data_IF_602985551489
#
_entry.id   IF_602985551489
#
_cell.length_a   1.000
_cell.length_b   1.000
_cell.length_c   1.000
_cell.angle_alpha   90.00
_cell.angle_beta   90.00
_cell.angle_gamma   90.00
#
_symmetry.space_group_name_H-M   'P 1'
#
loop_
_entity.id
_entity.type
_entity.pdbx_description
1 polymer ?
#
# COMPACT_ATOMS: atom_id res chain seq x y z
N UNK A 1 0.00 -15.41 2.06
CA UNK A 1 0.34 -13.89 2.60
C UNK A 1 0.10 -13.26 4.06
N UNK A 2 1.20 -12.90 4.76
CA UNK A 2 1.14 -12.91 5.99
C UNK A 2 -0.26 -11.32 5.84
N UNK A 3 -1.33 -11.22 7.04
CA UNK A 3 -1.91 -10.32 6.92
C UNK A 3 -2.27 -9.60 8.28
N UNK A 4 -2.81 -8.11 8.31
CA UNK A 4 -2.53 -7.45 9.41
C UNK A 4 -3.93 -6.91 9.98
N UNK A 5 -4.71 -6.85 11.01
CA UNK A 5 -5.69 -6.38 11.99
C UNK A 5 -5.25 -5.23 12.35
N UNK A 6 -6.25 -4.10 12.03
CA UNK A 6 -6.23 -2.72 12.87
C UNK A 6 -6.57 -2.83 14.44
N UNK A 7 -4.85 -2.08 15.42
CA UNK A 7 -4.90 -2.78 16.31
C UNK A 7 -5.60 -1.32 17.48
N UNK A 8 -6.17 -0.60 16.58
CA UNK A 8 -6.89 0.44 17.61
C UNK A 8 -7.87 0.12 17.25
N UNK A 9 -9.08 0.29 16.67
CA UNK A 9 -10.43 -0.07 16.74
C UNK A 9 -10.99 -1.33 15.87
N UNK A 10 -10.12 -2.16 14.67
CA UNK A 10 -10.38 -3.16 14.61
C UNK A 10 -11.70 -3.07 13.28
N UNK A 11 -11.25 -2.01 12.76
CA UNK A 11 -11.91 -1.49 11.57
C UNK A 11 -11.59 -1.79 10.17
N UNK A 12 -10.68 -2.52 10.18
CA UNK A 12 -10.19 -3.35 8.66
C UNK A 12 -8.76 -4.55 8.71
N UNK A 13 -8.77 -5.20 7.75
CA UNK A 13 -7.66 -6.38 7.69
C UNK A 13 -6.94 -5.87 6.48
N UNK A 14 -5.75 -5.87 6.84
CA UNK A 14 -4.65 -5.72 5.32
C UNK A 14 -4.06 -6.58 5.10
N UNK A 15 -4.33 -7.10 3.79
CA UNK A 15 -3.33 -8.30 3.34
C UNK A 15 -2.34 -8.00 2.81
N UNK A 16 -1.21 -8.56 3.13
CA UNK A 16 0.23 -7.69 3.16
C UNK A 16 0.57 -6.74 4.07
N UNK A 17 -0.24 -6.62 4.75
CA UNK A 17 -0.23 -4.70 5.75
C UNK A 17 1.25 -4.73 6.76
N UNK A 18 1.62 -5.89 7.09
CA UNK A 18 3.28 -6.10 7.61
C UNK A 18 4.22 -5.87 7.28
N UNK A 19 3.95 -5.92 5.36
CA UNK A 19 5.30 -5.37 3.86
C UNK A 19 5.69 -4.45 4.53
N UNK A 20 6.59 -3.81 4.43
CA UNK A 20 7.48 -2.97 4.55
C UNK A 20 7.53 -2.39 2.87
N UNK A 21 7.06 -0.91 2.89
CA UNK A 21 6.80 -0.17 1.62
C UNK A 21 7.81 1.33 1.51
N UNK A 22 8.56 1.61 0.59
CA UNK A 22 8.84 2.45 0.43
C UNK A 22 9.46 3.44 -0.68
N UNK A 23 9.76 4.79 -0.84
CA UNK A 23 9.76 5.24 -2.07
C UNK A 23 11.48 5.43 -2.44
N UNK A 24 12.59 5.21 -1.22
CA UNK A 24 13.86 5.78 -1.32
C UNK A 24 13.91 6.84 -0.32
N UNK A 25 13.47 7.13 0.40
CA UNK A 25 13.55 8.71 1.09
C UNK A 25 12.96 7.85 2.46
N UNK A 26 11.66 7.55 2.52
CA UNK A 26 11.02 7.14 3.43
C UNK A 26 10.57 5.75 2.97
N UNK A 27 10.02 5.32 4.51
CA UNK A 27 9.77 4.06 4.71
C UNK A 27 8.20 3.89 5.83
N UNK A 28 7.40 2.84 4.97
CA UNK A 28 5.82 3.06 5.92
C UNK A 28 5.68 1.56 5.72
N UNK A 29 4.31 0.99 6.58
CA UNK A 29 3.42 -0.33 6.20
C UNK A 29 2.64 -0.17 5.13
N UNK A 30 2.52 -1.60 4.78
CA UNK A 30 1.40 -1.48 3.25
C UNK A 30 -0.27 -0.64 4.47
N UNK A 31 -0.61 -1.24 5.33
CA UNK A 31 -1.45 -0.94 5.87
C UNK A 31 -1.62 0.46 6.73
N UNK A 32 -0.18 1.40 5.93
CA UNK A 32 -0.53 3.06 7.16
C UNK A 32 -1.50 3.23 6.64
N UNK A 33 -1.75 3.10 5.03
CA UNK A 33 -2.75 4.27 4.16
C UNK A 33 -4.40 3.93 5.18
N UNK A 34 -4.38 2.91 5.56
CA UNK A 34 -5.71 2.15 6.28
C UNK A 34 -5.83 2.80 7.63
N UNK A 35 -4.82 3.48 8.27
CA UNK A 35 -4.98 4.12 9.51
C UNK A 35 -5.33 5.70 8.52
N UNK A 36 -4.44 5.99 7.83
CA UNK A 36 -4.83 7.83 6.99
C UNK A 36 -6.65 7.48 7.00
N UNK A 37 -7.13 6.95 6.28
CA UNK A 37 -8.39 6.04 5.55
C UNK A 37 -9.23 6.51 7.32
N UNK A 38 -9.61 5.60 7.87
CA UNK A 38 -10.25 5.46 8.82
C UNK A 38 -10.02 6.25 10.07
N UNK A 39 -8.96 6.47 10.52
CA UNK A 39 -8.84 7.31 11.49
C UNK A 39 -8.50 8.56 11.83
N UNK A 40 -7.83 9.51 9.95
CA UNK A 40 -7.39 10.86 10.12
C UNK A 40 -6.17 10.38 10.38
N UNK A 41 -5.02 9.93 10.79
CA UNK A 41 -4.18 10.18 11.45
C UNK A 41 -2.99 10.70 10.31
N UNK A 42 -2.61 11.71 11.06
CA UNK A 42 -1.83 13.09 10.60
C UNK A 42 -0.51 12.48 9.52
N UNK A 43 0.01 12.67 8.55
CA UNK A 43 1.25 12.11 8.23
C UNK A 43 2.56 13.47 8.09
N UNK A 44 3.26 13.07 8.39
CA UNK A 44 4.23 14.10 8.50
C UNK A 44 4.22 15.56 7.67
N UNK A 45 4.56 16.63 7.73
CA UNK A 45 4.49 17.69 7.02
C UNK A 45 5.74 17.26 5.64
N UNK A 46 6.74 16.76 5.86
CA UNK A 46 8.06 16.38 4.95
C UNK A 46 7.31 15.23 4.25
N UNK A 47 6.60 14.03 4.51
CA UNK A 47 6.78 13.20 4.01
C UNK A 47 5.55 13.93 2.88
N UNK A 48 4.52 14.66 3.09
CA UNK A 48 3.43 15.23 2.13
C UNK A 48 4.15 15.83 1.13
N UNK A 49 5.12 17.40 1.43
CA UNK A 49 5.72 17.98 0.51
C UNK A 49 6.62 17.00 -0.01
N UNK A 50 7.51 16.11 -0.07
CA UNK A 50 7.84 14.41 -0.87
C UNK A 50 7.49 14.26 -1.58
N UNK A 51 5.66 13.61 -1.46
CA UNK A 51 5.55 13.33 -2.56
C UNK A 51 4.66 14.37 -3.78
N UNK A 52 4.40 15.45 -2.93
CA UNK A 52 3.80 16.79 -3.87
C UNK A 52 4.80 17.20 -4.88
N UNK A 53 6.30 17.16 -4.13
CA UNK A 53 7.71 17.64 -5.17
C UNK A 53 7.74 16.45 -5.93
N UNK A 54 7.63 14.92 -6.17
CA UNK A 54 7.38 13.91 -6.90
C UNK A 54 5.88 13.64 -8.27
N UNK A 55 5.05 14.75 -7.59
CA UNK A 55 4.10 14.47 -8.09
C UNK A 55 3.37 13.14 -7.88
N UNK A 56 3.51 12.70 -7.28
CA UNK A 56 2.78 11.74 -6.64
C UNK A 56 0.86 11.69 -6.72
N UNK A 57 0.90 10.73 -7.70
CA UNK A 57 -0.47 10.67 -8.41
C UNK A 57 -1.05 9.67 -7.58
N UNK A 58 -2.37 9.47 -7.24
CA UNK A 58 -3.35 8.55 -6.81
C UNK A 58 -3.18 7.97 -7.73
N UNK A 59 -3.03 6.65 -8.15
CA UNK A 59 -3.00 6.05 -9.35
C UNK A 59 -5.03 5.37 -9.49
N UNK A 60 -5.66 5.74 -10.52
CA UNK A 60 -6.99 5.16 -10.40
C UNK A 60 -7.34 4.11 -9.54
N UNK A 61 -8.67 4.16 -9.00
CA UNK A 61 -8.82 3.11 -8.17
C UNK A 61 -8.85 2.07 -9.49
N UNK A 62 -8.34 0.59 -9.26
CA UNK A 62 -8.64 -0.58 -10.13
C UNK A 62 -9.92 -1.16 -9.71
N UNK A 63 -10.59 -1.75 -10.90
CA UNK A 63 -11.70 -2.79 -10.35
C UNK A 63 -10.78 -3.74 -9.81
N UNK A 64 -12.14 -5.11 -9.84
CA UNK A 64 -11.58 -6.03 -8.87
C UNK A 64 -10.95 -6.90 -10.00
N UNK A 65 -11.76 -6.86 -11.15
CA UNK A 65 -11.11 -7.95 -12.36
C UNK A 65 -9.86 -7.38 -12.92
N UNK A 66 -9.54 -6.18 -12.71
CA UNK A 66 -8.18 -5.34 -12.60
C UNK A 66 -6.82 -6.19 -12.09
N UNK A 67 -7.96 -5.90 -10.65
CA UNK A 67 -6.40 -6.60 -9.87
C UNK A 67 -6.17 -7.79 -9.95
N UNK A 68 -7.21 -9.07 -10.06
CA UNK A 68 -6.76 -10.11 -10.53
C UNK A 68 -6.15 -10.70 -11.58
N UNK A 69 -5.94 -9.15 -12.87
CA UNK A 69 -5.37 -9.66 -13.95
C UNK A 69 -3.85 -9.22 -13.77
N UNK A 70 -3.85 -8.32 -12.59
CA UNK A 70 -2.36 -8.05 -12.25
C UNK A 70 -1.54 -8.75 -11.33
N UNK A 71 -2.52 -9.60 -10.30
CA UNK A 71 -1.95 -10.59 -9.51
C UNK A 71 -1.41 -11.69 -10.25
N UNK A 72 -2.58 -12.13 -11.06
CA UNK A 72 -1.75 -13.40 -11.69
C UNK A 72 -0.82 -13.00 -12.50
N UNK A 73 -0.79 -12.36 -13.61
CA UNK A 73 0.26 -11.54 -13.88
C UNK A 73 1.88 -11.52 -13.42
N UNK A 74 1.77 -11.01 -12.19
CA UNK A 74 2.89 -10.91 -11.30
C UNK A 74 3.32 -12.24 -10.31
N UNK A 75 2.02 -13.28 -10.85
CA UNK A 75 1.92 -14.70 -10.13
C UNK A 75 3.09 -15.53 -11.43
N UNK A 76 2.55 -15.23 -12.02
CA UNK A 76 3.52 -15.66 -13.18
C UNK A 76 5.06 -15.35 -13.38
N UNK A 77 5.50 -14.24 -13.57
CA UNK A 77 6.99 -13.08 -13.59
C UNK A 77 7.37 -13.64 -12.43
N UNK A 78 7.22 -14.34 -11.09
CA UNK A 78 7.75 -15.05 -10.30
C UNK A 78 7.90 -16.35 -10.59
N UNK A 79 7.30 -16.90 -11.10
CA UNK A 79 7.26 -18.72 -11.60
C UNK A 79 8.00 -18.83 -12.79
N UNK A 80 8.60 -17.42 -13.37
CA UNK A 80 8.98 -17.44 -14.85
C UNK A 80 10.44 -17.26 -14.02
N UNK A 81 10.67 -16.46 -13.06
CA UNK A 81 12.39 -16.45 -12.23
C UNK A 81 12.36 -14.79 -12.69
N UNK A 82 11.35 -13.85 -13.02
CA UNK A 82 11.40 -12.27 -13.71
C UNK A 82 11.33 -11.78 -12.64
N UNK A 83 11.04 -12.05 -11.55
CA UNK A 83 11.18 -11.16 -10.24
C UNK A 83 11.11 -11.54 -8.96
#
# INVERSE_FOLDING_TARGET
MACSEDVLGNRFTCSGGPALMSDGAFFWRLDAADYVEHYGVALPEEFLAHGTARRWTTARPLTREEIVEVDDRLGELRRAGNL
#
